data_IF_267674271378
#
_entry.id   IF_267674271378
#
_cell.length_a   1.000
_cell.length_b   1.000
_cell.length_c   1.000
_cell.angle_alpha   90.00
_cell.angle_beta   90.00
_cell.angle_gamma   90.00
#
_symmetry.space_group_name_H-M   'P 1'
#
loop_
_entity.id
_entity.type
_entity.pdbx_description
1 polymer ?
#
# COMPACT_ATOMS: atom_id res chain seq x y z
N UNK A 1 3.97 -17.10 -4.48
CA UNK A 1 3.25 -16.64 -3.46
C UNK A 1 3.70 -16.43 -2.11
N UNK A 2 4.32 -18.00 -2.18
CA UNK A 2 4.66 -18.29 -0.91
C UNK A 2 6.05 -17.61 -0.25
N UNK A 3 6.68 -16.87 -1.30
CA UNK A 3 7.92 -16.03 -0.95
C UNK A 3 6.98 -14.52 -0.33
N UNK A 4 5.91 -14.27 -0.59
CA UNK A 4 5.74 -13.05 -0.25
C UNK A 4 4.35 -13.23 1.16
N UNK A 5 3.55 -14.06 0.81
CA UNK A 5 2.86 -14.49 2.19
C UNK A 5 3.21 -15.98 2.39
N UNK A 6 2.39 -16.07 3.70
CA UNK A 6 2.27 -17.05 4.53
C UNK A 6 0.66 -17.83 4.11
N UNK A 7 0.88 -18.47 3.47
CA UNK A 7 -1.02 -19.07 3.11
C UNK A 7 -1.04 -20.51 4.13
N UNK A 8 -0.16 -20.50 4.71
CA UNK A 8 -1.10 -21.61 6.00
C UNK A 8 -1.43 -20.76 7.11
N UNK A 9 -0.88 -19.42 7.44
CA UNK A 9 -1.50 -18.38 8.41
C UNK A 9 -2.99 -17.68 7.59
N UNK A 10 -2.69 -17.33 5.94
CA UNK A 10 -4.39 -17.04 5.38
C UNK A 10 -5.05 -18.12 5.83
N UNK A 11 -4.84 -18.95 5.30
CA UNK A 11 -5.83 -19.95 5.60
C UNK A 11 -6.43 -20.39 6.93
N UNK A 12 -6.13 -20.17 8.02
CA UNK A 12 -6.76 -19.65 9.27
C UNK A 12 -8.33 -18.77 9.05
N UNK A 13 -7.99 -17.64 8.32
CA UNK A 13 -9.16 -16.77 7.81
C UNK A 13 -9.89 -17.13 7.32
N UNK A 14 -9.16 -17.12 5.69
CA UNK A 14 -9.36 -17.65 4.78
C UNK A 14 -10.08 -18.76 4.03
N UNK A 15 -10.41 -19.36 3.38
CA UNK A 15 -10.28 -20.73 2.92
C UNK A 15 -9.47 -20.28 1.28
N UNK A 16 -8.24 -20.74 1.21
CA UNK A 16 -6.96 -20.95 0.25
C UNK A 16 -7.39 -21.90 -0.48
N UNK A 17 -7.70 -21.92 -1.79
CA UNK A 17 -7.53 -22.77 -2.76
C UNK A 17 -6.08 -22.63 -3.70
N UNK A 18 -5.20 -23.22 -3.87
CA UNK A 18 -4.38 -23.09 -5.11
C UNK A 18 -4.69 -24.01 -5.81
N UNK A 19 -3.92 -23.91 -6.80
CA UNK A 19 -3.77 -24.08 -8.32
C UNK A 19 -3.22 -25.87 -8.73
N UNK A 20 -2.20 -25.69 -7.46
CA UNK A 20 -1.78 -26.96 -7.41
C UNK A 20 -2.26 -28.18 -6.58
N UNK A 21 -3.38 -27.79 -5.57
CA UNK A 21 -4.33 -28.37 -4.25
C UNK A 21 -5.14 -29.45 -5.04
N UNK A 22 -4.81 -30.56 -4.65
CA UNK A 22 -5.70 -31.82 -5.18
C UNK A 22 -7.08 -31.47 -4.73
N UNK A 23 -7.70 -31.03 -4.01
CA UNK A 23 -9.28 -30.12 -3.95
C UNK A 23 -9.47 -29.51 -5.29
N UNK A 24 -8.86 -28.41 -6.04
CA UNK A 24 -8.75 -27.75 -7.21
C UNK A 24 -9.09 -29.07 -8.36
N UNK A 25 -7.83 -29.76 -8.31
CA UNK A 25 -7.61 -30.69 -9.35
C UNK A 25 -8.70 -31.62 -9.73
N UNK A 26 -9.21 -32.15 -8.38
CA UNK A 26 -10.16 -32.77 -8.04
C UNK A 26 -12.08 -32.25 -9.08
N UNK A 27 -11.93 -30.52 -8.47
CA UNK A 27 -12.66 -29.90 -8.80
C UNK A 27 -12.88 -29.50 -10.50
N UNK A 28 -12.09 -29.34 -10.74
CA UNK A 28 -11.72 -29.22 -12.49
C UNK A 28 -11.83 -30.89 -13.58
N UNK A 29 -11.43 -31.73 -12.83
CA UNK A 29 -11.94 -33.23 -13.26
C UNK A 29 -13.02 -33.44 -13.28
N UNK A 30 -13.92 -32.99 -12.13
CA UNK A 30 -15.06 -33.09 -11.89
C UNK A 30 -16.22 -32.45 -13.36
N UNK A 31 -15.61 -31.24 -13.39
CA UNK A 31 -16.28 -30.07 -13.98
C UNK A 31 -16.14 -30.66 -15.63
N UNK A 32 -14.92 -31.25 -15.53
CA UNK A 32 -14.30 -31.57 -17.20
C UNK A 32 -14.98 -33.24 -17.81
N UNK A 33 -15.35 -33.96 -16.55
CA UNK A 33 -16.44 -35.44 -17.04
C UNK A 33 -17.74 -34.62 -17.19
N UNK A 34 -18.38 -33.55 -16.59
CA UNK A 34 -19.45 -33.40 -16.38
C UNK A 34 -19.63 -32.35 -17.88
N UNK A 35 -18.86 -31.71 -18.25
CA UNK A 35 -19.04 -30.67 -19.37
C UNK A 35 -19.32 -29.52 -19.23
N UNK A 36 -19.02 -29.40 -17.71
CA UNK A 36 -19.36 -27.87 -17.11
C UNK A 36 -18.97 -26.42 -16.97
N UNK A 37 -17.39 -26.72 -17.53
CA UNK A 37 -16.59 -26.00 -17.19
C UNK A 37 -15.70 -25.76 -18.49
N UNK A 38 -15.76 -24.66 -19.15
CA UNK A 38 -14.87 -24.62 -20.42
C UNK A 38 -13.64 -23.62 -19.95
N UNK A 39 -12.22 -23.85 -20.73
CA UNK A 39 -11.20 -23.30 -20.16
C UNK A 39 -11.28 -21.82 -21.62
N UNK A 40 -11.25 -20.89 -20.80
CA UNK A 40 -10.62 -19.28 -21.80
C UNK A 40 -9.88 -18.76 -21.34
N UNK A 41 -8.88 -19.49 -21.07
CA UNK A 41 -7.34 -18.82 -21.39
C UNK A 41 -7.21 -17.88 -23.16
N UNK A 42 -7.08 -16.85 -22.76
CA UNK A 42 -6.39 -16.68 -24.30
C UNK A 42 -7.55 -15.72 -25.29
N UNK A 43 -9.02 -16.38 -24.36
CA UNK A 43 -10.43 -15.52 -25.48
C UNK A 43 -10.62 -14.05 -24.99
N UNK A 44 -10.77 -12.88 -25.49
CA UNK A 44 -10.89 -11.77 -25.72
C UNK A 44 -12.09 -11.64 -24.33
N UNK A 45 -12.01 -10.78 -23.76
CA UNK A 45 -13.62 -10.31 -23.28
C UNK A 45 -14.37 -9.63 -24.07
N UNK A 46 -14.41 -9.10 -25.35
CA UNK A 46 -15.59 -9.22 -26.02
C UNK A 46 -16.13 -10.66 -26.46
N UNK A 47 -15.45 -11.23 -26.93
CA UNK A 47 -15.73 -12.77 -26.83
C UNK A 47 -16.61 -13.55 -25.61
N UNK A 48 -16.35 -13.20 -24.84
CA UNK A 48 -16.41 -13.94 -23.49
C UNK A 48 -17.57 -13.13 -23.45
N UNK A 49 -18.49 -12.09 -23.30
CA UNK A 49 -19.56 -11.31 -23.77
C UNK A 49 -20.37 -11.60 -25.14
N UNK A 50 -20.36 -12.16 -25.74
CA UNK A 50 -20.77 -11.98 -27.06
C UNK A 50 -21.30 -13.30 -27.74
N UNK A 51 -20.14 -13.82 -27.78
CA UNK A 51 -20.02 -15.54 -28.25
C UNK A 51 -20.84 -16.45 -27.62
N UNK A 52 -21.47 -17.25 -28.13
CA UNK A 52 -21.94 -19.11 -27.42
C UNK A 52 -20.63 -19.66 -27.31
N UNK A 53 -20.90 -20.16 -26.40
CA UNK A 53 -21.42 -20.72 -25.36
C UNK A 53 -20.87 -19.83 -23.84
N UNK A 54 -20.14 -18.95 -23.95
CA UNK A 54 -19.53 -17.87 -23.36
C UNK A 54 -20.29 -16.67 -22.51
N UNK A 55 -21.42 -16.68 -23.06
CA UNK A 55 -22.35 -16.08 -22.89
C UNK A 55 -23.06 -16.13 -21.31
N UNK A 56 -22.96 -17.63 -20.91
CA UNK A 56 -24.16 -18.65 -20.74
C UNK A 56 -23.70 -18.52 -19.41
N UNK A 57 -22.01 -18.64 -19.53
CA UNK A 57 -20.89 -19.29 -18.64
C UNK A 57 -20.70 -18.40 -17.41
N UNK A 58 -20.86 -19.09 -16.44
CA UNK A 58 -19.70 -17.83 -14.71
C UNK A 58 -18.71 -18.19 -15.16
N UNK A 59 -18.22 -16.82 -15.43
CA UNK A 59 -16.65 -16.11 -15.65
C UNK A 59 -16.43 -16.31 -14.35
N UNK A 60 -15.54 -17.59 -13.91
CA UNK A 60 -14.19 -17.27 -12.82
C UNK A 60 -13.00 -16.41 -13.41
N UNK A 61 -13.40 -15.26 -12.82
CA UNK A 61 -11.85 -14.50 -13.24
C UNK A 61 -10.87 -14.83 -12.19
N UNK A 62 -9.57 -15.35 -12.38
CA UNK A 62 -8.86 -15.65 -11.70
C UNK A 62 -8.06 -15.05 -11.80
N UNK A 63 -7.58 -13.77 -12.47
CA UNK A 63 -6.21 -13.08 -12.73
C UNK A 63 -7.00 -11.93 -11.10
N UNK A 64 -6.22 -12.39 -9.95
CA UNK A 64 -6.19 -10.77 -9.65
C UNK A 64 -5.08 -10.42 -10.08
N UNK A 65 -6.23 -9.02 -10.90
CA UNK A 65 -5.14 -7.59 -11.53
C UNK A 65 -3.92 -7.54 -10.91
N UNK A 66 -3.08 -7.43 -11.93
CA UNK A 66 -1.39 -6.99 -11.40
C UNK A 66 -1.20 -5.67 -10.72
N UNK A 67 -2.47 -4.65 -10.58
CA UNK A 67 -2.51 -4.09 -9.99
C UNK A 67 -3.29 -4.06 -8.68
N UNK A 68 -4.44 -5.07 -8.36
CA UNK A 68 -5.52 -5.47 -7.70
C UNK A 68 -4.47 -5.66 -6.11
N UNK A 69 -4.25 -4.93 -5.27
CA UNK A 69 -3.68 -5.12 -4.35
C UNK A 69 -5.27 -4.97 -3.33
N UNK A 70 -5.34 -6.67 -3.36
CA UNK A 70 -6.34 -7.21 -2.24
C UNK A 70 -7.10 -6.52 -1.28
N UNK A 71 -8.24 -5.82 -2.46
CA UNK A 71 -9.46 -5.44 -1.25
C UNK A 71 -10.79 -5.68 -2.17
N UNK A 72 -10.87 -6.64 -1.39
CA UNK A 72 -12.28 -7.72 -1.72
C UNK A 72 -13.27 -7.02 -0.81
N UNK A 73 -14.54 -6.35 -1.95
CA UNK A 73 -15.38 -5.86 -1.10
C UNK A 73 -16.63 -7.05 -1.16
N UNK A 74 -17.30 -6.78 0.14
CA UNK A 74 -18.66 -7.35 -0.18
C UNK A 74 -19.42 -7.02 -0.90
N UNK A 75 -19.73 -6.03 -1.23
CA UNK A 75 -20.15 -5.28 -2.73
C UNK A 75 -19.71 -4.66 -3.44
N UNK A 76 -19.41 -5.02 -4.82
CA UNK A 76 -18.79 -4.11 -6.21
C UNK A 76 -19.08 -3.34 -6.12
N UNK A 77 -20.44 -2.48 -5.73
CA UNK A 77 -20.78 -1.50 -5.70
C UNK A 77 -20.25 -0.51 -4.97
N UNK A 78 -20.27 -0.96 -3.59
CA UNK A 78 -20.01 -0.73 -2.25
C UNK A 78 -18.47 -0.22 -2.17
N UNK A 79 -17.60 0.16 -2.54
CA UNK A 79 -16.03 0.22 -2.45
C UNK A 79 -15.46 0.20 -0.87
N UNK A 80 -16.92 0.86 0.55
CA UNK A 80 -16.21 0.89 1.88
C UNK A 80 -16.32 -0.74 2.75
N UNK A 81 -17.31 -1.70 1.88
CA UNK A 81 -18.17 -2.56 2.64
C UNK A 81 -16.84 -3.32 1.98
N UNK A 82 -15.43 -4.17 2.99
CA UNK A 82 -14.65 -4.68 3.03
C UNK A 82 -14.79 -6.36 3.31
N UNK A 83 -14.31 -7.01 2.74
CA UNK A 83 -14.71 -8.13 4.08
C UNK A 83 -13.51 -8.45 4.53
N UNK A 84 -12.60 -8.06 4.23
CA UNK A 84 -11.17 -8.20 5.11
C UNK A 84 -10.50 -6.52 5.20
N UNK A 85 -10.24 -6.68 6.36
CA UNK A 85 -9.64 -5.62 6.61
C UNK A 85 -8.35 -4.70 5.63
N UNK A 86 -8.37 -3.57 5.47
CA UNK A 86 -6.53 -3.27 4.88
C UNK A 86 -5.41 -4.00 5.17
N UNK A 87 -5.81 -4.33 6.53
CA UNK A 87 -4.52 -4.14 7.32
C UNK A 87 -4.23 -6.38 7.44
N UNK A 88 -5.52 -6.94 7.05
CA UNK A 88 -5.18 -8.45 7.02
C UNK A 88 -3.83 -8.96 6.35
N UNK A 89 -3.83 -8.93 4.95
CA UNK A 89 -2.90 -9.33 3.69
C UNK A 89 -1.10 -8.82 4.59
N UNK A 90 -1.26 -7.32 5.00
CA UNK A 90 -0.10 -7.13 5.68
C UNK A 90 0.89 -8.25 6.82
N UNK A 91 -0.54 -8.39 7.58
CA UNK A 91 0.17 -9.33 8.86
C UNK A 91 0.17 -10.31 8.16
N UNK A 92 -0.10 -11.05 6.94
CA UNK A 92 -0.20 -12.22 6.40
C UNK A 92 1.48 -12.62 5.53
N UNK A 93 2.58 -11.54 6.30
CA UNK A 93 3.74 -11.99 5.67
C UNK A 93 4.81 -13.44 5.70
N UNK A 94 5.05 -13.27 4.71
CA UNK A 94 5.82 -14.85 4.87
C UNK A 94 6.73 -15.04 5.99
N UNK A 95 7.54 -16.00 6.54
CA UNK A 95 8.16 -16.09 7.76
C UNK A 95 9.41 -15.22 7.96
N UNK A 96 10.14 -15.67 6.95
CA UNK A 96 11.64 -14.96 6.36
C UNK A 96 10.87 -13.56 6.66
N UNK A 97 10.31 -12.72 5.82
CA UNK A 97 9.78 -11.00 6.62
C UNK A 97 9.64 -10.70 7.26
N UNK A 98 8.52 -11.52 7.79
CA UNK A 98 8.22 -11.16 9.34
C UNK A 98 9.65 -11.38 10.40
N UNK A 99 10.13 -12.46 10.09
CA UNK A 99 11.49 -12.53 10.99
C UNK A 99 12.71 -10.98 11.08
N UNK A 100 12.93 -10.65 9.37
CA UNK A 100 13.40 -9.81 9.05
C UNK A 100 13.38 -8.35 9.94
N UNK A 101 11.84 -8.12 9.84
CA UNK A 101 10.95 -7.08 10.34
C UNK A 101 10.97 -7.31 12.02
N UNK A 102 11.22 -8.19 12.42
CA UNK A 102 10.89 -7.92 14.14
C UNK A 102 12.21 -7.96 14.43
N UNK A 103 13.50 -8.64 13.70
CA UNK A 103 14.61 -8.39 13.90
C UNK A 103 15.22 -6.24 14.04
N UNK A 104 14.94 -5.85 12.44
CA UNK A 104 15.04 -4.32 12.46
C UNK A 104 14.42 -3.72 13.80
N UNK A 105 13.09 -4.10 13.93
CA UNK A 105 12.15 -3.64 15.18
C UNK A 105 12.79 -3.12 15.95
N UNK A 106 13.08 -4.84 16.77
CA UNK A 106 14.02 -4.93 18.07
C UNK A 106 14.97 -3.92 17.75
N UNK A 107 16.31 -3.87 16.44
CA UNK A 107 17.47 -2.83 16.49
C UNK A 107 16.61 -1.24 16.59
N UNK A 108 15.26 -0.79 16.61
CA UNK A 108 15.13 0.35 16.43
C UNK A 108 14.85 0.61 17.65
N UNK A 109 14.49 -0.25 18.85
CA UNK A 109 13.51 -0.03 20.43
C UNK A 109 12.03 0.48 20.50
N UNK A 110 12.36 1.17 20.96
CA UNK A 110 11.49 2.44 21.13
C UNK A 110 11.03 3.57 19.85
N UNK A 111 10.03 3.12 19.34
CA UNK A 111 10.32 3.87 17.72
C UNK A 111 9.13 4.87 17.38
N UNK A 112 8.92 5.87 16.52
CA UNK A 112 7.75 6.25 15.60
C UNK A 112 8.47 6.11 14.01
N UNK A 113 7.03 6.18 13.28
CA UNK A 113 7.35 5.68 11.83
C UNK A 113 6.33 7.07 11.10
N UNK A 114 7.02 7.54 10.51
CA UNK A 114 6.24 8.10 8.96
C UNK A 114 6.72 7.41 7.54
N UNK A 115 5.39 7.12 6.75
CA UNK A 115 5.05 6.89 5.31
C UNK A 115 5.14 7.97 4.99
N UNK A 116 6.15 8.28 3.44
CA UNK A 116 6.23 9.36 2.68
C UNK A 116 6.15 8.59 1.38
N UNK A 117 5.00 9.16 0.94
CA UNK A 117 4.51 8.50 -0.39
C UNK A 117 4.14 9.97 -1.39
N UNK A 118 5.64 10.45 -2.03
CA UNK A 118 5.58 11.44 -2.87
C UNK A 118 6.30 11.34 -4.27
N UNK A 119 7.06 10.51 -4.45
CA UNK A 119 7.86 10.26 -5.97
C UNK A 119 7.07 9.56 -7.28
N UNK A 120 6.21 8.94 -7.05
CA UNK A 120 5.15 8.98 -7.94
C UNK A 120 3.42 9.50 -7.65
N UNK A 121 3.51 10.27 -6.83
CA UNK A 121 1.94 10.75 -6.29
C UNK A 121 2.13 12.46 -6.94
N UNK A 122 3.63 13.04 -6.42
CA UNK A 122 3.88 14.21 -7.24
C UNK A 122 4.01 14.19 -9.06
N UNK A 123 2.49 13.92 -9.65
CA UNK A 123 2.21 14.20 -11.10
C UNK A 123 1.76 15.33 -11.76
N UNK A 124 2.17 16.71 -12.62
CA UNK A 124 2.01 17.29 -12.78
C UNK A 124 1.09 17.30 -14.58
N UNK A 125 0.43 17.74 -14.66
CA UNK A 125 -0.09 17.70 -16.29
C UNK A 125 -0.80 19.24 -15.98
N UNK A 126 -0.75 19.50 -17.54
CA UNK A 126 -0.94 20.98 -18.08
C UNK A 126 -2.65 20.66 -18.80
N UNK A 127 -3.28 21.46 -18.16
CA UNK A 127 -4.59 21.21 -18.99
C UNK A 127 -4.41 21.61 -20.33
N UNK A 128 -6.00 22.08 -21.32
CA UNK A 128 -6.04 22.65 -22.55
C UNK A 128 -5.58 24.43 -22.27
N UNK A 129 -5.00 24.88 -21.18
CA UNK A 129 -4.65 26.24 -21.12
C UNK A 129 -3.14 26.02 -20.67
N UNK A 130 -2.67 25.47 -20.74
CA UNK A 130 -1.26 25.64 -19.66
C UNK A 130 -1.56 25.19 -18.79
N UNK A 131 -2.42 25.56 -17.97
CA UNK A 131 -1.87 25.24 -16.46
C UNK A 131 -1.94 24.28 -15.82
N UNK A 132 -0.62 24.28 -14.69
CA UNK A 132 -0.37 23.02 -13.82
C UNK A 132 -1.61 22.13 -13.12
N UNK A 133 -1.30 20.79 -13.30
CA UNK A 133 -2.69 20.10 -12.49
C UNK A 133 -2.33 19.20 -11.81
N UNK A 134 -2.91 18.68 -10.40
CA UNK A 134 -2.13 17.70 -10.39
C UNK A 134 -3.54 16.39 -9.20
N UNK A 135 -3.14 15.35 -9.19
CA UNK A 135 -4.14 14.62 -8.53
C UNK A 135 -4.11 14.61 -7.00
N UNK A 136 -3.49 15.24 -6.24
CA UNK A 136 -2.83 15.98 -4.69
C UNK A 136 -2.60 17.11 -4.79
N UNK A 137 -3.43 18.21 -4.51
CA UNK A 137 -2.89 19.77 -4.60
C UNK A 137 -2.05 19.93 -3.65
N UNK A 138 -2.35 19.34 -2.15
CA UNK A 138 -1.17 19.84 -1.01
C UNK A 138 0.05 19.01 -0.77
N UNK A 139 -0.02 17.51 -1.33
CA UNK A 139 1.03 16.49 -1.31
C UNK A 139 2.40 17.20 -0.90
N UNK A 140 3.50 17.85 -2.18
CA UNK A 140 4.32 18.73 -2.27
C UNK A 140 4.59 19.50 -0.65
N UNK A 141 3.33 20.49 -0.84
CA UNK A 141 3.62 21.47 -0.12
C UNK A 141 3.82 20.51 1.35
N UNK A 142 2.81 19.47 2.00
CA UNK A 142 2.86 19.02 3.03
C UNK A 142 4.20 18.02 3.33
N UNK A 143 4.70 17.45 2.57
CA UNK A 143 5.62 16.68 2.65
C UNK A 143 6.49 17.19 2.32
N UNK A 144 7.17 18.46 2.41
CA UNK A 144 8.20 19.18 2.58
C UNK A 144 9.25 18.90 4.10
N UNK A 145 10.56 18.97 4.08
CA UNK A 145 10.88 18.47 5.82
C UNK A 145 10.21 19.59 6.92
N UNK A 146 10.16 20.63 6.60
CA UNK A 146 9.81 21.71 7.38
C UNK A 146 8.33 21.84 7.71
N UNK A 147 7.25 21.38 7.02
CA UNK A 147 5.91 21.29 6.73
C UNK A 147 6.17 19.75 7.59
N UNK A 148 6.22 18.40 7.03
CA UNK A 148 6.71 17.24 8.37
C UNK A 148 6.70 17.49 9.60
N UNK A 149 8.56 18.35 10.25
CA UNK A 149 8.60 18.72 11.41
C UNK A 149 7.13 19.37 12.42
N UNK A 150 6.79 20.23 11.38
CA UNK A 150 5.65 21.15 11.96
C UNK A 150 4.35 20.04 12.48
N UNK A 151 4.39 18.87 11.31
CA UNK A 151 3.06 18.30 11.35
C UNK A 151 3.16 17.29 12.57
N UNK A 152 4.57 16.65 12.42
CA UNK A 152 4.90 15.57 13.09
C UNK A 152 4.79 15.72 15.04
N UNK A 153 5.18 17.18 15.06
CA UNK A 153 5.71 17.53 16.21
C UNK A 153 4.52 17.47 16.91
N UNK A 154 2.96 17.56 16.34
CA UNK A 154 2.36 17.47 17.65
C UNK A 154 1.87 16.03 18.05
N UNK A 155 2.57 15.28 17.40
CA UNK A 155 2.51 13.46 17.75
C UNK A 155 3.12 13.12 18.51
N UNK A 156 4.42 13.60 17.38
CA UNK A 156 5.59 12.39 18.13
C UNK A 156 6.73 13.74 18.80
N UNK A 157 7.14 13.64 20.18
CA UNK A 157 8.26 14.59 20.94
C UNK A 157 9.63 14.01 20.62
N UNK A 158 10.07 15.26 20.41
CA UNK A 158 11.49 15.05 20.24
C UNK A 158 12.56 14.82 20.56
N UNK A 159 13.66 14.12 19.95
CA UNK A 159 14.41 13.29 20.58
C UNK A 159 14.14 11.71 19.82
N UNK A 160 13.00 11.18 19.84
CA UNK A 160 12.52 9.78 19.39
C UNK A 160 13.02 9.93 18.06
N UNK A 161 13.31 8.46 18.13
CA UNK A 161 13.80 7.51 16.45
C UNK A 161 12.50 7.48 15.99
N UNK A 162 12.65 8.21 14.83
CA UNK A 162 11.72 7.91 13.65
C UNK A 162 12.32 7.38 12.50
N UNK A 163 11.32 6.28 12.38
CA UNK A 163 11.50 5.66 10.91
C UNK A 163 10.76 6.23 9.97
N UNK A 164 11.75 5.87 9.18
CA UNK A 164 11.40 6.67 7.85
C UNK A 164 11.04 5.77 6.63
N UNK A 165 9.91 5.59 5.82
CA UNK A 165 9.73 4.72 5.05
C UNK A 165 9.16 5.82 3.39
N UNK A 166 9.93 6.08 2.81
CA UNK A 166 9.69 6.87 1.52
C UNK A 166 10.18 6.09 0.08
N UNK A 167 9.50 6.52 -1.23
CA UNK A 167 9.87 6.60 -2.29
C UNK A 167 10.43 7.92 -2.54
N UNK A 168 10.88 8.81 -2.22
CA UNK A 168 11.53 10.23 -2.44
C UNK A 168 13.04 9.40 -2.88
N UNK A 169 13.13 10.17 -3.80
CA UNK A 169 14.58 9.68 -4.34
C UNK A 169 15.53 11.28 -4.44
N UNK A 170 15.53 12.44 -3.96
CA UNK A 170 16.10 12.87 -3.83
C UNK A 170 17.07 12.63 -2.45
N UNK A 171 18.46 12.78 -2.67
CA UNK A 171 19.21 12.36 -1.30
C UNK A 171 19.24 13.12 -0.30
N UNK A 172 19.43 12.75 0.97
CA UNK A 172 19.26 14.24 2.31
C UNK A 172 18.19 14.58 2.03
N UNK A 173 16.93 14.41 1.08
CA UNK A 173 15.76 15.10 1.32
C UNK A 173 15.29 15.32 2.80
N UNK A 174 15.64 14.41 3.66
CA UNK A 174 14.42 14.13 5.24
C UNK A 174 15.80 14.75 6.24
N UNK A 175 17.14 15.25 5.91
CA UNK A 175 18.27 15.55 6.73
C UNK A 175 17.53 16.36 7.94
N UNK A 176 17.06 17.62 7.28
CA UNK A 176 16.42 18.23 8.16
C UNK A 176 15.61 18.36 9.32
N UNK A 177 15.02 16.84 9.32
CA UNK A 177 14.48 16.00 10.39
C UNK A 177 15.39 15.51 11.36
N UNK A 178 16.20 15.40 10.90
CA UNK A 178 17.40 15.24 12.33
C UNK A 178 18.00 16.27 13.06
N UNK A 179 17.25 17.48 12.74
CA UNK A 179 17.85 18.15 14.21
C UNK A 179 16.35 17.98 15.44
N UNK A 180 15.74 17.16 15.51
CA UNK A 180 14.59 16.82 16.20
C UNK A 180 14.34 15.50 16.21
N UNK A 181 14.80 14.59 15.70
CA UNK A 181 14.54 13.42 15.76
C UNK A 181 16.04 12.34 14.93
N UNK A 182 16.17 11.42 15.89
CA UNK A 182 16.75 10.40 15.70
C UNK A 182 16.79 9.84 14.11
N UNK A 183 17.03 9.91 12.93
CA UNK A 183 16.56 9.68 11.65
C UNK A 183 16.72 7.72 11.54
N UNK A 184 16.19 6.76 10.74
CA UNK A 184 16.45 5.56 10.88
C UNK A 184 15.73 5.14 9.55
N UNK A 185 16.25 4.65 8.40
CA UNK A 185 15.88 4.30 7.26
C UNK A 185 16.06 2.69 7.11
N UNK A 186 15.26 1.96 6.16
CA UNK A 186 15.40 0.70 6.32
C UNK A 186 16.96 0.14 5.64
N UNK A 187 17.55 1.27 4.83
CA UNK A 187 18.97 1.40 4.30
C UNK A 187 19.93 1.02 5.00
N UNK A 188 19.77 1.12 7.07
CA UNK A 188 20.70 1.23 7.87
C UNK A 188 20.84 -0.45 8.40
N UNK A 189 19.55 -1.23 7.81
CA UNK A 189 19.54 -2.79 8.18
C UNK A 189 19.72 -3.51 6.86
N UNK A 190 20.69 -2.92 5.96
CA UNK A 190 20.83 -4.21 5.17
C UNK A 190 21.21 -5.39 5.24
N UNK A 191 22.01 -6.01 6.32
CA UNK A 191 22.49 -6.89 6.75
C UNK A 191 21.64 -7.57 7.10
N UNK A 192 20.43 -7.23 7.97
CA UNK A 192 19.12 -8.10 8.18
C UNK A 192 18.44 -8.44 6.60
N UNK A 193 18.23 -7.40 5.95
CA UNK A 193 17.01 -7.07 5.15
C UNK A 193 17.69 -7.37 3.96
N UNK A 194 18.36 -7.55 3.06
CA UNK A 194 19.37 -8.06 2.00
C UNK A 194 19.24 -9.44 1.79
N UNK A 195 19.44 -10.16 2.43
CA UNK A 195 19.64 -11.73 2.65
C UNK A 195 17.90 -12.46 2.27
N UNK A 196 16.87 -12.05 2.68
CA UNK A 196 15.98 -12.34 2.20
C UNK A 196 14.82 -11.58 1.41
N UNK A 197 15.11 -10.50 0.89
CA UNK A 197 14.82 -9.95 -0.06
C UNK A 197 14.86 -9.49 -1.45
N UNK A 198 14.18 -10.24 -2.65
CA UNK A 198 14.88 -10.53 -4.09
C UNK A 198 13.84 -9.50 -4.64
N UNK A 199 13.12 -8.55 -4.60
CA UNK A 199 12.53 -7.75 -5.19
C UNK A 199 11.84 -6.68 -4.24
N UNK A 200 11.47 -5.66 -4.63
CA UNK A 200 10.64 -4.81 -4.02
C UNK A 200 9.55 -4.60 -3.53
N UNK A 201 8.22 -5.78 -3.96
CA UNK A 201 7.55 -6.54 -3.21
C UNK A 201 7.96 -7.19 -1.48
N UNK A 202 8.97 -7.48 -1.12
CA UNK A 202 9.51 -8.22 -0.30
C UNK A 202 10.00 -7.15 0.44
N UNK A 203 10.43 -5.82 0.17
CA UNK A 203 11.09 -4.90 0.58
C UNK A 203 9.93 -4.34 1.47
N UNK A 204 8.85 -3.85 0.35
CA UNK A 204 7.71 -3.14 0.63
C UNK A 204 7.14 -3.95 2.14
N UNK A 205 6.92 -5.48 1.83
CA UNK A 205 5.87 -5.43 2.86
C UNK A 205 6.99 -5.76 3.99
N UNK A 206 8.27 -6.03 4.55
CA UNK A 206 9.33 -5.76 5.56
C UNK A 206 8.84 -4.12 6.05
N UNK A 207 9.30 -3.38 4.85
CA UNK A 207 8.62 -1.78 5.48
C UNK A 207 7.25 -1.41 6.54
N UNK A 208 6.53 -2.26 5.62
CA UNK A 208 4.85 -2.18 6.02
C UNK A 208 4.82 -2.83 7.52
N UNK A 209 5.17 -4.27 7.51
CA UNK A 209 5.22 -4.65 8.96
C UNK A 209 6.27 -3.13 10.44
N UNK A 210 7.27 -3.01 9.76
CA UNK A 210 7.81 -2.22 10.54
C UNK A 210 7.27 -1.06 10.83
N UNK A 211 6.44 -0.29 9.61
CA UNK A 211 5.31 0.91 10.11
C UNK A 211 4.10 0.46 11.39
N UNK A 212 4.07 -0.93 11.01
CA UNK A 212 2.78 -1.15 11.93
C UNK A 212 3.37 -1.63 12.99
N UNK A 213 4.45 -1.97 13.23
CA UNK A 213 5.45 -2.07 14.86
C UNK A 213 5.50 -0.74 15.60
N UNK A 214 5.35 0.45 14.84
CA UNK A 214 5.91 1.83 15.69
C UNK A 214 4.30 2.06 17.04
N UNK A 215 4.81 2.94 17.54
CA UNK A 215 4.54 3.82 18.61
C UNK A 215 3.11 4.38 18.26
N UNK A 216 3.88 5.67 17.58
CA UNK A 216 3.50 5.86 15.88
C UNK A 216 3.42 5.88 14.79
N UNK A 217 2.23 5.80 14.26
CA UNK A 217 2.74 6.08 13.09
C UNK A 217 1.60 6.79 11.97
N UNK A 218 2.58 7.61 11.35
CA UNK A 218 1.98 8.61 10.87
C UNK A 218 2.14 8.52 9.40
N UNK A 219 0.92 7.98 8.40
CA UNK A 219 0.77 7.98 7.06
C UNK A 219 0.84 9.21 6.30
N UNK A 220 1.17 9.07 4.95
CA UNK A 220 1.12 9.78 4.12
C UNK A 220 -0.05 10.47 3.67
N UNK A 221 -1.23 9.57 3.18
CA UNK A 221 -2.68 10.34 3.38
C UNK A 221 -3.35 9.46 4.24
N UNK A 222 -4.38 10.53 4.53
CA UNK A 222 -5.54 9.57 5.38
C UNK A 222 -6.11 8.00 5.03
N UNK A 223 -6.71 7.13 5.44
CA UNK A 223 -6.98 6.05 4.58
C UNK A 223 -8.70 5.72 5.77
N UNK A 224 -8.14 5.94 6.65
CA UNK A 224 -9.37 5.62 7.66
C UNK A 224 -9.41 7.12 8.96
N UNK A 225 -10.53 7.59 9.50
CA UNK A 225 -10.81 8.52 10.24
C UNK A 225 -9.90 8.75 11.26
N UNK A 226 -9.20 7.47 12.28
CA UNK A 226 -8.54 7.89 13.07
C UNK A 226 -7.05 7.57 12.48
N UNK A 227 -7.13 7.61 11.61
CA UNK A 227 -5.10 7.70 10.85
C UNK A 227 -4.81 9.05 11.10
N UNK A 228 -3.71 8.85 11.32
CA UNK A 228 -2.68 10.50 11.63
C UNK A 228 -2.19 10.68 9.90
N UNK A 229 -2.38 11.56 9.20
CA UNK A 229 -1.47 11.72 8.01
C UNK A 229 -0.71 13.15 7.87
N UNK A 230 0.31 13.05 6.77
CA UNK A 230 1.31 14.15 6.54
C UNK A 230 -0.04 15.40 6.00
N UNK A 231 -0.59 14.60 4.87
CA UNK A 231 -1.21 15.80 3.98
C UNK A 231 -3.20 15.36 4.48
N UNK A 232 -3.49 16.46 4.17
CA UNK A 232 -5.21 16.46 4.18
C UNK A 232 -5.59 15.82 2.61
N UNK A 233 -4.92 15.81 2.06
CA UNK A 233 -5.27 15.00 0.63
C UNK A 233 -6.34 13.68 0.50
N UNK A 234 -7.14 13.14 0.67
CA UNK A 234 -7.47 11.95 0.66
C UNK A 234 -6.93 11.23 -0.35
N UNK A 235 -6.84 9.51 -0.28
CA UNK A 235 -5.71 8.92 -1.22
C UNK A 235 -6.44 8.45 -2.15
N UNK A 236 -7.38 8.27 -2.36
CA UNK A 236 -8.28 7.49 -3.51
C UNK A 236 -9.20 8.87 -4.11
N UNK A 237 -8.83 9.64 -5.15
CA UNK A 237 -9.28 10.75 -5.89
C UNK A 237 -9.61 10.38 -7.63
N UNK A 238 -11.26 10.12 -7.59
CA UNK A 238 -11.35 9.89 -8.99
C UNK A 238 -11.62 11.21 -9.81
N UNK A 239 -10.72 11.08 -10.47
CA UNK A 239 -10.77 11.91 -11.61
C UNK A 239 -10.78 13.43 -11.51
N UNK A 240 -10.16 14.38 -9.89
CA UNK A 240 -10.38 15.70 -9.89
C UNK A 240 -8.67 16.34 -10.02
N UNK A 241 -8.28 16.65 -11.46
CA UNK A 241 -7.14 17.47 -11.57
C UNK A 241 -7.33 18.90 -10.75
N UNK A 242 -6.81 19.24 -9.73
CA UNK A 242 -6.53 20.31 -9.19
C UNK A 242 -5.12 21.57 -9.65
N UNK A 243 -5.51 22.81 -9.13
CA UNK A 243 -4.28 23.61 -9.12
C UNK A 243 -3.38 23.09 -8.34
N UNK A 244 -1.82 22.84 -8.36
CA UNK A 244 -0.82 22.68 -6.92
C UNK A 244 -0.97 23.91 -6.03
N UNK A 245 -1.32 23.34 -4.61
CA UNK A 245 -1.23 24.10 -3.71
C UNK A 245 0.57 24.42 -2.71
N UNK A 246 1.08 25.43 -2.63
CA UNK A 246 2.97 25.60 -2.24
C UNK A 246 2.59 26.51 -1.30
N UNK A 247 1.87 26.97 -0.82
CA UNK A 247 1.60 27.99 0.04
C UNK A 247 0.70 27.39 1.44
N UNK A 248 0.92 27.42 3.02
CA UNK A 248 -0.07 27.29 4.11
C UNK A 248 -0.96 28.38 4.06
N UNK A 249 -1.84 28.17 4.62
CA UNK A 249 -3.00 29.37 4.13
C UNK A 249 -2.72 30.29 5.18
N UNK A 250 -2.88 31.59 5.06
CA UNK A 250 -2.61 32.32 6.27
C UNK A 250 -3.37 32.17 7.17
N UNK A 251 -2.89 31.72 8.12
CA UNK A 251 -3.65 31.77 9.50
C UNK A 251 -4.60 33.43 9.74
N UNK A 252 -5.48 33.74 9.77
CA UNK A 252 -6.01 34.97 10.56
C UNK A 252 -5.17 35.29 11.91
N UNK A 253 -4.48 36.63 11.47
CA UNK A 253 -3.77 37.50 12.64
C UNK A 253 -4.86 37.39 14.03
N UNK A 254 -4.01 36.55 14.97
CA UNK A 254 -5.18 37.11 15.95
C UNK A 254 -5.40 38.55 16.66
N UNK A 255 -6.61 38.85 16.53
CA UNK A 255 -6.79 39.78 16.63
C UNK A 255 -7.01 40.09 18.50
#
# INVERSE_FOLDING_TARGET
MDSLYDLALISKTVRVILDSSAEWREALAKARILNTAIDVQGISRSKLREESPYTEAMVINRTASPLAWFVECSDRKNHTNVLLPYSFLPKMASKPLKVAAEKVMKKLGDYDAIHVRRGDKIKLRKDRFGVKRTMFPHLDRDTRASAILKRVGNWIPEGRTLFIASNEREPGFFDPLGTRYKLAFISHFKDIVDPVVQNNYQLFIIERLILFGAKTYVKTFKEEPSDLSLTDDVKKKLRAWEIPVYTFDESPSPS
#
